data_IF_914535666113
#
_entry.id   IF_914535666113
#
_cell.length_a   1.000
_cell.length_b   1.000
_cell.length_c   1.000
_cell.angle_alpha   90.00
_cell.angle_beta   90.00
_cell.angle_gamma   90.00
#
_symmetry.space_group_name_H-M   'P 1'
#
loop_
_entity.id
_entity.type
_entity.pdbx_description
1 polymer ?
#
# COMPACT_ATOMS: atom_id res chain seq x y z
N UNK A 1 -3.63 -9.54 -0.77
CA UNK A 1 -2.98 -8.62 -0.71
C UNK A 1 -3.70 -7.06 -0.77
N UNK A 2 -3.81 -5.80 0.17
CA UNK A 2 -4.44 -4.92 0.32
C UNK A 2 -4.72 -4.37 -0.36
N UNK A 3 -3.88 -4.09 -1.52
CA UNK A 3 -4.38 -3.09 -2.53
C UNK A 3 -5.18 -2.82 -3.76
N UNK A 4 -5.95 -2.09 -4.24
CA UNK A 4 -6.86 -2.33 -4.72
C UNK A 4 -5.90 -2.48 -6.48
N UNK A 5 -7.04 -2.48 -7.26
CA UNK A 5 -7.03 -3.35 -8.94
C UNK A 5 -5.75 -2.18 -9.20
N UNK A 6 -5.15 -2.06 -10.34
CA UNK A 6 -3.96 -1.34 -10.64
C UNK A 6 -2.98 -0.71 -9.60
N UNK A 7 -3.38 -0.60 -8.44
CA UNK A 7 -2.23 0.48 -7.46
C UNK A 7 -0.79 0.21 -7.28
N UNK A 8 -0.47 1.76 -6.99
CA UNK A 8 1.14 1.52 -6.99
C UNK A 8 1.34 1.18 -5.01
N UNK A 9 2.05 0.02 -5.18
CA UNK A 9 2.65 -0.33 -3.64
C UNK A 9 4.42 0.37 -2.97
N UNK A 10 4.40 1.11 -2.68
CA UNK A 10 5.70 1.51 -2.01
C UNK A 10 6.44 0.71 -0.87
N UNK A 11 7.09 -0.60 -1.25
CA UNK A 11 7.91 -0.71 0.18
C UNK A 11 9.19 -0.36 0.21
N UNK A 12 9.73 -0.73 1.16
CA UNK A 12 11.16 0.11 2.09
C UNK A 12 12.29 -0.93 2.13
N UNK A 13 11.84 -2.33 1.73
CA UNK A 13 12.96 -3.25 1.54
C UNK A 13 13.29 -4.41 1.72
N UNK A 14 13.61 -5.32 1.17
CA UNK A 14 13.71 -7.19 0.75
C UNK A 14 13.16 -7.38 1.72
N UNK A 15 12.87 -7.82 2.61
CA UNK A 15 11.69 -8.69 3.25
C UNK A 15 10.11 -7.94 2.82
N UNK A 16 9.80 -6.92 2.49
CA UNK A 16 8.37 -6.71 2.14
C UNK A 16 8.51 -7.28 0.79
N UNK A 17 8.97 -6.47 -0.27
CA UNK A 17 9.30 -6.77 -1.94
C UNK A 17 9.79 -8.09 -2.34
N UNK A 18 10.56 -8.72 -1.95
CA UNK A 18 10.49 -10.08 -2.79
C UNK A 18 9.38 -11.02 -2.53
N UNK A 19 8.96 -11.35 -1.16
CA UNK A 19 7.66 -12.06 -1.42
C UNK A 19 6.71 -11.67 -2.09
N UNK A 20 6.34 -10.31 -2.53
CA UNK A 20 5.47 -9.86 -3.58
C UNK A 20 5.71 -10.03 -4.63
N UNK A 21 6.79 -9.74 -4.98
CA UNK A 21 7.74 -10.04 -6.62
C UNK A 21 7.05 -11.70 -6.59
N UNK A 22 7.43 -12.44 -5.88
CA UNK A 22 7.77 -14.32 -5.96
C UNK A 22 5.90 -14.30 -5.61
N UNK A 23 5.34 -13.87 -5.02
CA UNK A 23 3.73 -14.26 -5.91
C UNK A 23 3.35 -13.49 -6.48
N UNK A 24 3.70 -12.40 -7.53
CA UNK A 24 2.97 -11.81 -8.57
C UNK A 24 3.93 -12.81 -9.44
N UNK A 25 4.91 -12.85 -10.19
CA UNK A 25 5.58 -12.95 -11.24
C UNK A 25 5.91 -14.95 -11.21
N UNK A 26 5.79 -15.60 -10.25
CA UNK A 26 5.91 -16.90 -9.69
C UNK A 26 4.26 -17.66 -9.54
N UNK A 27 3.88 -16.66 -9.06
CA UNK A 27 2.46 -17.65 -8.51
C UNK A 27 1.32 -17.10 -9.38
N UNK A 28 1.33 -16.19 -9.76
CA UNK A 28 0.40 -15.77 -10.55
C UNK A 28 -0.82 -14.05 -9.43
N UNK A 29 -0.26 -14.16 -8.50
CA UNK A 29 -0.97 -13.51 -7.75
C UNK A 29 -0.90 -11.58 -7.82
N UNK A 30 -2.01 -11.60 -8.40
CA UNK A 30 -2.67 -9.87 -8.20
C UNK A 30 -0.91 -9.05 -9.54
N UNK A 31 -1.03 -9.47 -10.41
CA UNK A 31 -0.03 -9.10 -11.16
C UNK A 31 -0.18 -7.54 -12.21
N UNK A 32 -1.11 -7.01 -11.70
CA UNK A 32 -1.52 -5.59 -12.05
C UNK A 32 -1.27 -4.85 -11.24
N UNK A 33 -0.88 -4.79 -10.36
CA UNK A 33 -0.26 -4.04 -8.88
C UNK A 33 1.11 -3.87 -9.20
N UNK A 34 1.77 -2.92 -9.07
CA UNK A 34 2.96 -2.37 -9.27
C UNK A 34 3.72 -2.00 -7.87
N UNK A 35 4.45 -3.16 -7.11
CA UNK A 35 5.43 -2.77 -6.66
C UNK A 35 6.74 -2.24 -6.68
N UNK A 36 6.97 -1.19 -6.16
CA UNK A 36 8.24 -0.59 -6.11
C UNK A 36 8.59 -0.54 -4.73
N UNK A 37 10.34 -0.94 -4.82
CA UNK A 37 11.28 -0.87 -3.72
C UNK A 37 11.70 0.38 -4.10
N UNK A 38 12.11 1.31 -2.64
CA UNK A 38 12.29 2.64 -2.85
C UNK A 38 14.09 2.31 -3.12
N UNK A 39 14.78 1.54 -2.38
CA UNK A 39 15.96 1.55 -2.58
C UNK A 39 16.50 1.51 -3.96
N UNK A 40 15.72 0.81 -5.17
CA UNK A 40 16.14 0.27 -6.07
C UNK A 40 15.35 1.85 -7.30
N UNK A 41 14.47 2.64 -6.44
CA UNK A 41 13.91 4.02 -7.46
C UNK A 41 14.84 4.62 -7.05
N UNK A 42 15.99 4.84 -6.30
CA UNK A 42 16.92 5.73 -6.78
C UNK A 42 17.88 5.75 -8.06
N UNK A 43 17.62 4.87 -8.91
CA UNK A 43 18.53 4.18 -9.85
C UNK A 43 17.46 4.30 -11.33
N UNK A 44 18.26 5.29 -12.85
CA UNK A 44 17.50 5.40 -13.57
C UNK A 44 16.67 3.91 -13.94
N UNK A 45 17.35 2.99 -14.31
CA UNK A 45 17.37 2.05 -14.89
C UNK A 45 15.81 1.37 -14.55
N UNK A 46 15.66 1.30 -13.33
CA UNK A 46 14.44 0.71 -12.38
C UNK A 46 13.45 1.65 -12.63
N UNK A 47 13.48 3.18 -12.59
CA UNK A 47 12.12 4.28 -13.27
C UNK A 47 12.06 3.90 -14.42
N UNK A 48 13.20 3.74 -15.40
CA UNK A 48 12.58 3.80 -17.02
C UNK A 48 12.16 1.94 -17.05
N UNK A 49 12.53 0.96 -16.25
CA UNK A 49 11.71 0.31 -16.29
C UNK A 49 10.30 0.08 -15.97
N UNK A 50 9.81 0.93 -14.30
CA UNK A 50 8.53 1.37 -14.17
C UNK A 50 7.90 1.76 -15.32
N UNK A 51 8.40 3.13 -16.25
CA UNK A 51 7.80 3.38 -16.76
C UNK A 51 7.47 2.80 -18.23
N UNK A 52 8.29 2.09 -18.49
CA UNK A 52 7.63 0.61 -19.82
C UNK A 52 6.11 0.20 -19.41
N UNK A 53 6.77 -1.03 -18.09
CA UNK A 53 5.72 -1.81 -17.66
C UNK A 53 4.58 -1.32 -16.99
N UNK A 54 4.65 -0.19 -16.52
CA UNK A 54 3.18 0.39 -16.55
C UNK A 54 2.52 1.09 -17.50
N UNK A 55 2.88 1.69 -18.63
CA UNK A 55 2.19 1.93 -19.71
C UNK A 55 1.30 0.81 -20.06
N UNK A 56 0.07 1.80 -20.75
CA UNK A 56 -1.47 0.91 -21.73
C UNK A 56 -0.16 -0.15 -22.63
N UNK A 57 -0.86 -1.21 -22.30
CA UNK A 57 -0.90 -2.23 -23.89
C UNK A 57 -0.79 -1.44 -25.10
N UNK A 58 0.04 -1.88 -26.00
CA UNK A 58 -0.20 -1.75 -27.46
C UNK A 58 -1.75 -2.38 -27.99
N UNK A 59 -2.99 -2.01 -28.65
CA UNK A 59 -3.55 -2.81 -29.37
C UNK A 59 -3.74 -4.27 -29.39
N UNK A 60 -2.74 -4.39 -30.58
CA UNK A 60 -1.92 -5.80 -31.03
C UNK A 60 -1.36 -6.78 -29.59
N UNK A 61 -1.17 -5.95 -28.95
CA UNK A 61 -0.25 -6.86 -28.13
C UNK A 61 -0.84 -7.35 -26.74
N UNK A 62 -0.49 -8.49 -26.56
CA UNK A 62 -1.19 -9.16 -25.32
C UNK A 62 -0.08 -9.05 -23.74
N UNK A 63 -0.29 -8.68 -22.91
CA UNK A 63 0.79 -8.85 -21.80
C UNK A 63 1.06 -9.93 -21.41
N UNK A 64 0.76 -10.97 -22.21
CA UNK A 64 1.13 -12.51 -21.50
C UNK A 64 1.83 -12.88 -22.69
N UNK A 65 1.76 -12.07 -23.80
CA UNK A 65 2.79 -12.93 -25.03
C UNK A 65 4.34 -13.28 -24.64
N UNK A 66 5.11 -12.74 -24.04
CA UNK A 66 6.16 -13.00 -23.36
C UNK A 66 6.08 -13.21 -22.16
N UNK A 67 6.11 -15.08 -21.68
CA UNK A 67 6.25 -15.59 -20.34
C UNK A 67 7.10 -15.52 -19.53
N UNK A 68 8.38 -14.48 -20.09
CA UNK A 68 10.00 -13.66 -19.54
C UNK A 68 10.00 -12.54 -19.50
N UNK A 69 8.78 -12.12 -20.00
CA UNK A 69 9.55 -10.01 -19.82
C UNK A 69 7.67 -9.88 -19.63
N UNK A 70 7.99 -8.86 -18.44
CA UNK A 70 6.52 -7.74 -18.27
C UNK A 70 6.96 -6.34 -19.88
N UNK A 71 6.03 -6.40 -20.52
CA UNK A 71 6.30 -5.97 -21.70
C UNK A 71 5.13 -4.14 -21.28
N UNK A 72 4.21 -4.84 -20.61
CA UNK A 72 2.76 -3.30 -20.58
C UNK A 72 1.91 -4.10 -19.20
N UNK A 73 1.11 -2.66 -19.24
CA UNK A 73 0.36 -2.73 -17.25
C UNK A 73 -0.39 -3.96 -18.19
N UNK A 74 -0.35 -5.28 -17.01
CA UNK A 74 -1.30 -6.73 -16.93
C UNK A 74 -2.69 -6.16 -15.98
N UNK A 75 -3.44 -7.03 -17.03
CA UNK A 75 -4.88 -7.13 -16.29
C UNK A 75 -4.77 -7.29 -14.84
N UNK A 76 -6.15 -6.61 -13.97
CA UNK A 76 -6.74 -7.23 -12.88
C UNK A 76 -7.42 -8.48 -13.38
N UNK A 77 -6.64 -9.63 -12.47
CA UNK A 77 -7.70 -10.90 -12.54
C UNK A 77 -7.61 -11.06 -10.56
N UNK A 78 -8.81 -11.63 -10.43
CA UNK A 78 -9.15 -12.15 -9.03
C UNK A 78 -9.04 -14.05 -9.28
N UNK A 79 -9.02 -14.74 -10.08
CA UNK A 79 -8.84 -16.07 -10.20
C UNK A 79 -7.83 -16.73 -9.39
N UNK A 80 -6.75 -16.30 -9.31
CA UNK A 80 -5.91 -17.18 -8.16
C UNK A 80 -6.19 -16.29 -6.90
N UNK A 81 -6.86 -15.81 -6.63
CA UNK A 81 -6.76 -15.36 -4.96
C UNK A 81 -8.22 -15.94 -4.56
N UNK A 82 -7.97 -15.71 -3.07
CA UNK A 82 -9.55 -16.01 -2.04
C UNK A 82 -10.62 -15.11 -2.31
N UNK A 83 -9.97 -13.97 -2.38
CA UNK A 83 -10.59 -12.50 -2.08
C UNK A 83 -10.52 -11.73 -3.43
N UNK A 84 -11.42 -10.74 -4.09
CA UNK A 84 -11.85 -10.07 -5.12
C UNK A 84 -12.84 -8.35 -4.65
N UNK A 85 -12.10 -7.63 -5.37
CA UNK A 85 -12.52 -6.29 -5.39
C UNK A 85 -13.56 -6.10 -6.44
N UNK A 86 -14.34 -5.64 -5.73
CA UNK A 86 -16.00 -5.70 -6.67
C UNK A 86 -16.81 -4.23 -6.31
N UNK A 87 -17.86 -3.79 -7.12
CA UNK A 87 -18.54 -2.77 -6.53
C UNK A 87 -19.86 -3.45 -5.99
N UNK A 88 -20.09 -4.87 -6.58
CA UNK A 88 -21.31 -5.62 -6.14
C UNK A 88 -20.90 -6.95 -5.54
N UNK A 89 -20.92 -7.15 -3.94
CA UNK A 89 -20.43 -8.11 -3.25
C UNK A 89 -21.02 -9.60 -3.77
N UNK A 90 -22.52 -9.43 -4.43
CA UNK A 90 -23.01 -10.89 -5.40
C UNK A 90 -22.30 -11.31 -6.28
N UNK A 91 -21.17 -10.38 -7.04
CA UNK A 91 -20.85 -10.47 -8.52
C UNK A 91 -19.70 -11.94 -7.78
N UNK A 92 -19.36 -12.25 -7.17
CA UNK A 92 -18.44 -12.91 -6.29
C UNK A 92 -18.69 -14.01 -5.31
N UNK A 93 -19.66 -15.02 -5.22
CA UNK A 93 -20.55 -15.54 -4.56
C UNK A 93 -18.86 -16.78 -3.88
N UNK A 94 -18.26 -17.02 -4.47
CA UNK A 94 -17.35 -17.79 -3.81
C UNK A 94 -16.14 -17.58 -3.71
N UNK A 95 -15.88 -16.20 -3.28
CA UNK A 95 -14.92 -15.13 -3.02
C UNK A 95 -14.79 -14.34 -1.65
N UNK A 96 -14.23 -13.91 -0.89
CA UNK A 96 -14.41 -13.19 -0.09
C UNK A 96 -14.16 -11.39 -0.87
N UNK A 97 -15.49 -10.53 -0.75
CA UNK A 97 -15.68 -9.43 -1.52
C UNK A 97 -15.19 -8.36 -1.06
N UNK A 98 -14.07 -7.65 -1.31
CA UNK A 98 -13.53 -6.55 -1.17
C UNK A 98 -13.87 -4.90 -1.55
N UNK A 99 -15.51 -4.75 -1.19
CA UNK A 99 -16.38 -3.43 -1.83
C UNK A 99 -15.60 -2.30 -1.59
N UNK A 100 -15.46 -1.66 -3.10
CA UNK A 100 -15.03 -0.24 -3.93
C UNK A 100 -16.66 0.29 -3.83
N UNK A 101 -16.33 1.22 -4.01
CA UNK A 101 -16.99 2.64 -3.83
C UNK A 101 -17.07 2.97 -5.42
N UNK A 102 -16.32 2.83 -6.62
CA UNK A 102 -16.44 3.19 -7.96
C UNK A 102 -15.77 1.80 -8.41
N UNK A 103 -16.27 1.89 -9.97
CA UNK A 103 -16.00 0.10 -10.97
C UNK A 103 -14.63 0.67 -10.88
N UNK A 104 -13.63 -0.75 -11.49
CA UNK A 104 -12.08 -0.97 -11.62
C UNK A 104 -12.55 -0.07 -13.40
N UNK A 105 -11.28 0.67 -13.28
CA UNK A 105 -10.85 1.36 -14.22
C UNK A 105 -9.37 0.75 -14.99
N UNK A 106 -8.94 0.56 -16.26
CA UNK A 106 -8.07 0.31 -16.62
C UNK A 106 -6.93 1.91 -16.66
N UNK A 107 -5.84 1.79 -16.17
CA UNK A 107 -5.16 2.92 -16.52
C UNK A 107 -4.54 2.96 -17.68
N UNK A 108 -4.80 4.70 -18.20
CA UNK A 108 -4.94 5.28 -19.34
C UNK A 108 -3.11 5.80 -20.09
N UNK A 109 -2.73 5.65 -18.72
CA UNK A 109 -1.36 6.12 -18.54
C UNK A 109 0.08 5.30 -17.99
N UNK A 110 1.05 5.58 -17.95
CA UNK A 110 2.34 5.01 -17.54
C UNK A 110 2.24 5.96 -16.17
N UNK A 111 2.99 4.97 -15.07
CA UNK A 111 2.96 6.21 -13.51
C UNK A 111 4.30 7.15 -13.65
N UNK A 112 5.04 6.91 -14.83
CA UNK A 112 6.31 7.68 -14.60
C UNK A 112 6.11 9.15 -15.64
N UNK A 113 5.74 10.23 -15.55
CA UNK A 113 5.46 11.01 -16.64
C UNK A 113 7.09 11.29 -16.97
N UNK A 114 7.86 10.94 -16.66
CA UNK A 114 9.29 11.51 -17.14
C UNK A 114 9.72 11.15 -18.60
N UNK A 115 10.66 11.57 -19.09
CA UNK A 115 11.16 11.10 -20.48
C UNK A 115 12.79 10.71 -20.08
N UNK A 116 13.25 9.69 -20.80
CA UNK A 116 14.50 9.11 -20.37
C UNK A 116 15.83 9.98 -20.29
N UNK A 117 15.16 10.97 -20.63
CA UNK A 117 16.56 12.43 -20.67
C UNK A 117 16.30 12.90 -19.04
N UNK A 118 15.38 13.00 -18.81
CA UNK A 118 14.55 13.64 -16.82
C UNK A 118 15.11 12.38 -16.18
N UNK A 119 14.44 10.97 -16.23
CA UNK A 119 14.89 10.19 -15.41
C UNK A 119 16.54 10.14 -15.63
N UNK A 120 17.29 10.13 -16.46
CA UNK A 120 18.91 10.02 -16.34
C UNK A 120 19.33 11.62 -15.28
N UNK A 121 18.41 12.36 -15.53
CA UNK A 121 19.10 13.92 -14.66
C UNK A 121 18.49 14.05 -13.32
N UNK A 122 17.76 12.86 -13.27
CA UNK A 122 17.03 13.05 -11.57
C UNK A 122 17.90 11.72 -10.85
N UNK A 123 18.38 10.74 -11.21
CA UNK A 123 19.11 9.45 -10.56
C UNK A 123 20.40 10.16 -10.40
N UNK A 124 21.15 11.45 -11.16
CA UNK A 124 22.53 11.47 -10.85
C UNK A 124 22.49 12.94 -9.78
N UNK A 125 20.84 13.59 -9.17
CA UNK A 125 21.19 14.63 -8.58
C UNK A 125 20.04 14.59 -7.09
N UNK A 126 20.73 15.18 -6.41
CA UNK A 126 19.71 15.43 -4.87
C UNK A 126 19.37 16.83 -4.91
N UNK A 127 18.22 16.99 -4.69
CA UNK A 127 17.68 18.31 -4.48
C UNK A 127 17.72 18.84 -3.29
N UNK A 128 18.29 19.81 -2.73
CA UNK A 128 18.24 20.63 -1.43
C UNK A 128 17.18 21.73 -1.21
N UNK A 129 15.93 21.19 -0.52
CA UNK A 129 14.88 22.30 -0.72
C UNK A 129 15.46 23.49 0.19
N UNK A 130 15.34 24.74 -0.57
CA UNK A 130 15.75 25.63 -0.19
C UNK A 130 14.26 26.30 0.40
N UNK A 131 14.50 26.81 1.45
CA UNK A 131 13.08 27.50 2.33
C UNK A 131 11.83 26.20 2.20
N UNK A 132 10.92 26.53 2.86
CA UNK A 132 9.69 25.54 3.15
C UNK A 132 9.10 25.83 1.67
N UNK A 133 8.55 24.96 1.04
CA UNK A 133 8.02 24.56 -0.43
C UNK A 133 6.65 23.89 -0.10
N UNK A 134 5.78 24.56 -0.69
CA UNK A 134 4.17 23.98 -0.38
C UNK A 134 4.57 23.17 -2.13
N UNK A 135 4.00 21.53 -1.76
CA UNK A 135 4.15 20.67 -3.12
C UNK A 135 2.10 20.30 -3.24
N UNK A 136 1.85 20.40 -4.33
CA UNK A 136 0.62 19.84 -4.76
C UNK A 136 0.66 18.91 -5.36
N UNK A 137 -0.30 17.45 -4.67
CA UNK A 137 -0.23 15.97 -5.99
C UNK A 137 -1.77 15.75 -5.66
N UNK A 138 -2.15 16.01 -6.73
CA UNK A 138 -3.64 15.51 -6.77
C UNK A 138 -4.76 16.97 -6.01
N UNK A 139 -5.62 15.97 -5.16
CA UNK A 139 -6.06 17.34 -4.07
C UNK A 139 -5.21 17.63 -2.79
N UNK A 140 -3.78 16.57 -2.16
CA UNK A 140 -3.05 16.93 -1.51
C UNK A 140 -2.44 18.20 -1.52
N UNK A 141 -2.24 18.77 -0.13
CA UNK A 141 -0.91 19.90 -0.13
C UNK A 141 -0.13 19.52 0.81
N UNK A 142 0.94 19.20 0.62
CA UNK A 142 2.39 18.92 1.32
C UNK A 142 2.90 20.15 1.91
N UNK A 143 3.91 20.07 2.54
CA UNK A 143 5.35 20.95 2.52
C UNK A 143 6.50 19.88 2.69
N UNK A 144 7.27 20.18 2.08
CA UNK A 144 8.86 20.18 1.68
C UNK A 144 9.51 21.17 2.37
N UNK A 145 10.19 20.64 3.75
CA UNK A 145 11.25 21.45 4.89
C UNK A 145 12.25 22.19 4.30
N UNK A 146 12.24 23.24 4.76
CA UNK A 146 14.19 23.76 4.26
C UNK A 146 14.91 23.06 5.01
N UNK A 147 16.01 22.55 4.02
CA UNK A 147 17.27 21.90 4.78
C UNK A 147 16.78 19.80 4.42
N UNK A 148 15.37 20.28 3.50
CA UNK A 148 15.46 18.45 3.30
C UNK A 148 16.43 18.49 1.82
N UNK A 149 16.53 17.42 1.85
CA UNK A 149 17.17 16.34 0.46
C UNK A 149 16.59 15.81 -0.10
N UNK A 150 15.59 16.04 -0.82
CA UNK A 150 15.23 15.03 -1.99
C UNK A 150 16.11 14.17 -2.88
N UNK A 151 16.16 12.95 -2.62
CA UNK A 151 16.99 11.99 -3.52
C UNK A 151 16.23 11.32 -4.69
N UNK A 152 16.81 11.06 -5.66
CA UNK A 152 15.88 10.46 -6.58
C UNK A 152 14.85 9.82 -6.00
N UNK A 153 14.69 8.87 -5.25
CA UNK A 153 13.43 8.10 -5.44
C UNK A 153 12.03 9.07 -4.91
N UNK A 154 12.84 9.89 -4.43
CA UNK A 154 11.71 11.04 -3.31
C UNK A 154 11.57 11.87 -4.52
N UNK A 155 11.97 12.53 -5.50
CA UNK A 155 11.75 12.80 -6.79
C UNK A 155 10.74 12.39 -7.50
N UNK A 156 10.77 11.32 -8.30
CA UNK A 156 9.79 10.22 -9.14
C UNK A 156 8.63 9.82 -8.20
N UNK A 157 8.82 9.27 -6.66
CA UNK A 157 7.86 9.46 -6.54
C UNK A 157 6.59 10.35 -6.37
N UNK A 158 7.46 11.82 -5.92
CA UNK A 158 6.16 12.77 -5.72
C UNK A 158 5.65 13.05 -7.83
N UNK A 159 6.80 12.87 -8.46
CA UNK A 159 6.24 13.57 -10.09
C UNK A 159 5.46 11.83 -10.43
N UNK A 160 5.58 10.81 -10.14
CA UNK A 160 4.43 9.93 -10.08
C UNK A 160 3.25 9.48 -9.23
N UNK A 161 3.14 10.48 -8.06
CA UNK A 161 1.65 10.52 -7.06
C UNK A 161 1.07 11.34 -8.00
N UNK A 162 1.94 12.88 -8.07
CA UNK A 162 1.15 14.02 -8.84
C UNK A 162 0.72 13.72 -10.11
N UNK A 163 1.13 12.65 -11.27
CA UNK A 163 0.49 12.28 -12.43
C UNK A 163 -0.78 11.14 -12.28
N UNK A 164 -0.51 10.20 -11.51
CA UNK A 164 -1.48 9.35 -11.70
C UNK A 164 -2.71 9.08 -10.17
N UNK A 165 -2.40 10.23 -9.30
CA UNK A 165 -3.50 9.49 -8.00
C UNK A 165 -4.95 9.60 -8.11
N UNK A 166 -5.33 10.25 -9.50
CA UNK A 166 -6.59 10.48 -9.99
C UNK A 166 -7.24 9.05 -10.47
N UNK A 167 -6.28 8.54 -11.43
CA UNK A 167 -6.15 7.26 -12.00
C UNK A 167 -6.26 5.71 -11.44
N UNK A 168 -4.81 5.68 -10.48
CA UNK A 168 -4.43 4.58 -9.60
C UNK A 168 -4.39 4.84 -7.77
N UNK A 169 -4.98 4.18 -7.55
CA UNK A 169 -4.51 4.20 -6.39
C UNK A 169 -3.38 3.67 -5.70
N UNK A 170 -2.96 4.67 -4.69
CA UNK A 170 -1.34 4.79 -4.47
C UNK A 170 -1.42 4.12 -2.59
N UNK A 171 -0.24 3.31 -2.24
CA UNK A 171 0.01 2.89 -1.13
C UNK A 171 1.32 2.51 -1.02
N UNK A 172 1.42 2.57 0.91
CA UNK A 172 2.48 2.67 1.54
C UNK A 172 2.51 1.33 2.33
N UNK A 173 3.64 0.56 2.50
CA UNK A 173 3.65 -0.40 3.14
C UNK A 173 3.98 0.18 4.73
N UNK A 174 2.89 -0.72 5.52
CA UNK A 174 3.13 -0.12 7.13
C UNK A 174 4.86 -0.24 7.40
N UNK A 175 5.75 -0.94 7.30
CA UNK A 175 6.60 -1.51 7.73
C UNK A 175 8.36 -0.11 7.49
N UNK A 176 7.73 0.99 7.06
CA UNK A 176 8.73 2.28 7.11
C UNK A 176 8.20 3.16 6.95
N UNK A 177 9.02 3.99 6.04
CA UNK A 177 8.71 5.76 6.80
C UNK A 177 8.43 6.46 5.12
N UNK A 178 8.55 5.37 3.99
CA UNK A 178 8.56 6.38 2.49
C UNK A 178 7.13 7.28 2.67
N UNK A 179 6.06 6.78 3.17
CA UNK A 179 4.79 8.19 3.00
C UNK A 179 5.39 9.22 4.13
N UNK A 180 6.01 9.25 5.37
CA UNK A 180 6.27 10.20 6.05
C UNK A 180 7.77 11.18 5.82
N UNK A 181 8.66 10.77 4.70
CA UNK A 181 9.74 11.47 3.62
C UNK A 181 9.04 12.01 3.05
N UNK A 182 7.68 11.82 2.55
CA UNK A 182 6.96 12.51 1.15
C UNK A 182 6.04 13.20 1.83
N UNK A 183 5.99 13.32 3.29
CA UNK A 183 5.22 14.60 3.93
C UNK A 183 3.78 14.13 3.65
N UNK A 184 2.95 12.77 3.77
CA UNK A 184 1.89 12.14 3.16
C UNK A 184 1.34 11.60 4.47
N UNK A 185 1.28 11.49 5.88
CA UNK A 185 1.23 10.93 6.99
C UNK A 185 -0.36 11.62 6.79
N UNK A 186 -0.63 12.72 7.07
CA UNK A 186 -2.08 13.22 7.00
C UNK A 186 -3.17 12.88 6.07
N UNK A 187 -2.36 12.08 5.25
CA UNK A 187 -3.42 11.58 4.17
C UNK A 187 -3.61 9.99 4.02
N UNK A 188 -2.64 9.66 5.15
CA UNK A 188 -2.85 8.10 5.30
C UNK A 188 -4.04 7.54 6.03
N UNK A 189 -4.86 6.32 5.04
CA UNK A 189 -5.94 5.63 5.80
C UNK A 189 -4.95 4.46 5.93
N UNK A 190 -4.73 3.22 6.99
CA UNK A 190 -5.20 1.99 7.14
C UNK A 190 -5.93 0.96 6.55
N UNK A 191 -5.69 0.25 5.77
CA UNK A 191 -6.24 -0.37 5.06
C UNK A 191 -5.28 -1.91 5.20
N UNK A 192 -5.51 -2.72 6.44
CA UNK A 192 -5.01 -3.89 6.57
C UNK A 192 -3.81 -3.81 7.08
N UNK A 193 -2.93 -4.18 6.28
CA UNK A 193 -1.33 -4.34 6.37
C UNK A 193 -0.30 -3.11 5.85
N UNK A 194 -1.59 -2.11 5.10
CA UNK A 194 -0.53 -0.91 4.33
C UNK A 194 -1.94 0.06 4.64
N UNK A 195 -1.03 1.49 3.85
CA UNK A 195 -1.76 2.53 4.03
C UNK A 195 -1.81 3.21 2.85
N UNK A 196 -3.02 2.77 2.38
CA UNK A 196 -3.75 4.04 1.11
C UNK A 196 -3.67 5.36 1.07
N UNK A 197 -3.04 5.79 0.33
CA UNK A 197 -2.89 7.32 0.10
C UNK A 197 -4.36 7.98 -0.03
N UNK A 198 -5.15 8.88 0.54
CA UNK A 198 -6.28 9.69 0.24
C UNK A 198 -5.87 10.97 -0.76
N UNK A 199 -6.95 10.83 -1.98
CA UNK A 199 -6.53 12.24 -2.58
C UNK A 199 -7.45 13.12 -2.03
N UNK A 200 -7.23 13.74 -1.11
CA UNK A 200 -7.39 15.07 -0.44
C UNK A 200 -8.22 15.14 0.92
N UNK A 201 -8.06 16.10 1.70
CA UNK A 201 -8.19 15.92 3.12
C UNK A 201 -9.35 14.80 3.91
N UNK A 202 -8.73 14.42 4.96
CA UNK A 202 -10.04 13.66 5.24
C UNK A 202 -10.97 13.65 6.53
N UNK A 203 -10.31 15.39 6.95
CA UNK A 203 -11.48 16.12 7.34
C UNK A 203 -12.73 16.73 6.72
N UNK A 204 -13.87 16.58 7.26
CA UNK A 204 -14.88 17.50 6.40
C UNK A 204 -15.30 16.47 5.06
N UNK A 205 -14.81 15.67 4.74
CA UNK A 205 -15.77 14.62 3.52
C UNK A 205 -16.34 13.46 4.65
N UNK A 206 -18.00 13.22 4.91
CA UNK A 206 -18.51 12.19 5.44
C UNK A 206 -17.79 10.69 4.54
N UNK A 207 -16.21 10.82 5.87
CA UNK A 207 -15.34 9.74 4.92
C UNK A 207 -16.32 8.82 4.66
N UNK A 208 -15.74 7.90 3.52
CA UNK A 208 -15.86 6.50 2.70
C UNK A 208 -16.47 5.75 3.98
N UNK A 209 -18.08 5.11 4.24
CA UNK A 209 -18.42 4.62 4.86
C UNK A 209 -17.53 3.51 5.77
N UNK A 210 -17.27 3.55 7.21
CA UNK A 210 -16.18 2.93 7.93
C UNK A 210 -15.16 3.41 7.88
N UNK A 211 -14.44 4.44 7.77
CA UNK A 211 -13.59 5.37 7.76
C UNK A 211 -13.63 6.23 9.18
N UNK A 212 -12.41 5.92 10.04
CA UNK A 212 -12.41 6.86 11.37
C UNK A 212 -11.30 6.98 12.04
N UNK A 213 -10.95 8.50 12.12
CA UNK A 213 -10.11 9.23 12.54
C UNK A 213 -9.91 8.42 14.20
N UNK A 214 -8.98 7.71 14.48
CA UNK A 214 -8.35 7.50 15.78
C UNK A 214 -7.78 8.30 16.43
N UNK A 215 -8.77 8.20 18.16
CA UNK A 215 -7.81 8.97 18.91
C UNK A 215 -6.67 9.53 19.00
N UNK A 216 -5.97 10.29 19.32
CA UNK A 216 -4.29 10.06 19.75
C UNK A 216 -4.02 9.24 20.72
N UNK A 217 -3.16 8.50 20.13
CA UNK A 217 -2.23 7.07 21.31
C UNK A 217 -0.84 7.33 20.78
N UNK A 218 -0.30 6.47 22.20
CA UNK A 218 1.32 6.56 21.87
C UNK A 218 1.47 5.26 20.98
N UNK A 219 0.27 4.87 20.07
CA UNK A 219 1.08 3.83 19.06
C UNK A 219 0.27 4.31 17.69
N UNK A 220 0.28 5.77 17.67
CA UNK A 220 -0.33 6.57 16.40
C UNK A 220 1.28 6.43 15.60
N UNK A 221 2.73 6.32 15.49
CA UNK A 221 3.28 6.28 14.18
C UNK A 221 3.55 5.00 13.98
N UNK A 222 2.89 3.90 14.73
CA UNK A 222 2.70 2.66 13.95
C UNK A 222 1.29 2.46 13.52
N UNK A 223 0.19 2.39 14.40
CA UNK A 223 -1.68 2.14 13.72
C UNK A 223 -1.73 3.46 12.50
N UNK A 224 -0.92 4.41 12.58
CA UNK A 224 -1.85 5.63 11.66
C UNK A 224 -2.52 5.96 11.98
N UNK A 225 -3.14 7.12 11.68
CA UNK A 225 -3.85 8.38 12.44
C UNK A 225 -5.90 7.85 12.26
N UNK A 226 -5.59 7.44 10.67
CA UNK A 226 -7.05 6.74 10.01
C UNK A 226 -6.72 5.36 9.53
N UNK A 227 -8.24 4.81 9.83
CA UNK A 227 -8.55 3.55 9.51
C UNK A 227 -9.85 3.20 9.20
N UNK A 228 -9.84 2.41 8.08
CA UNK A 228 -11.03 1.95 7.26
C UNK A 228 -11.37 0.69 7.98
N UNK A 229 -12.31 0.86 8.60
CA UNK A 229 -12.38 -0.37 9.96
C UNK A 229 -12.85 -1.94 9.26
N UNK A 230 -13.96 -1.33 8.36
CA UNK A 230 -14.84 -3.21 7.59
C UNK A 230 -13.30 -3.49 6.35
N UNK A 231 -12.89 -2.41 5.93
CA UNK A 231 -11.96 -2.90 5.09
C UNK A 231 -10.47 -3.86 6.17
N UNK A 232 -10.04 -3.27 6.72
CA UNK A 232 -9.19 -3.46 7.71
C UNK A 232 -9.28 -4.92 8.50
N UNK A 233 -10.44 -4.92 9.04
CA UNK A 233 -11.15 -6.03 9.37
C UNK A 233 -11.22 -7.55 8.75
N UNK A 234 -11.74 -7.18 7.54
CA UNK A 234 -11.80 -8.22 6.59
C UNK A 234 -10.78 -8.44 5.81
N UNK A 235 -9.47 -7.98 5.97
CA UNK A 235 -8.45 -8.32 5.45
C UNK A 235 -7.61 -8.89 6.60
N UNK A 236 -7.27 -8.55 7.33
CA UNK A 236 -6.64 -9.51 8.85
C UNK A 236 -7.68 -10.80 9.32
N UNK A 237 -9.25 -10.81 9.13
CA UNK A 237 -9.64 -11.77 9.54
C UNK A 237 -10.20 -12.85 8.84
N UNK A 238 -10.02 -12.68 7.14
CA UNK A 238 -10.23 -13.31 6.38
C UNK A 238 -9.53 -13.54 5.23
N UNK A 239 -8.90 -12.45 4.79
CA UNK A 239 -7.79 -12.37 3.49
C UNK A 239 -6.31 -12.85 3.75
N UNK A 240 -5.91 -12.90 4.93
CA UNK A 240 -4.68 -12.60 5.39
C UNK A 240 -4.89 -13.96 6.41
N UNK A 241 -5.16 -14.63 5.75
CA UNK A 241 -5.55 -15.97 7.26
C UNK A 241 -4.33 -16.95 6.42
N UNK A 242 -3.41 -17.35 7.14
CA UNK A 242 -2.50 -18.04 6.52
C UNK A 242 -1.63 -19.13 7.16
N UNK A 243 -1.62 -20.27 6.74
CA UNK A 243 -1.78 -21.20 7.75
C UNK A 243 -2.51 -21.96 8.58
N UNK A 244 -2.67 -23.05 9.05
CA UNK A 244 -3.28 -23.70 10.38
C UNK A 244 -2.31 -23.52 11.21
N UNK A 245 -3.05 -22.68 12.14
CA UNK A 245 -2.75 -22.23 13.58
C UNK A 245 -1.59 -21.21 14.22
N UNK A 246 -1.25 -20.18 12.53
CA UNK A 246 -1.07 -18.65 12.75
C UNK A 246 -2.11 -17.88 13.47
N UNK A 247 -1.86 -17.38 14.79
CA UNK A 247 -0.84 -17.09 15.53
C UNK A 247 -0.95 -18.03 17.13
N UNK A 248 -1.85 -19.20 16.68
CA UNK A 248 -2.44 -19.54 18.12
C UNK A 248 -2.07 -20.41 18.29
N UNK A 249 -1.37 -21.36 17.28
CA UNK A 249 -0.77 -22.76 17.83
C UNK A 249 0.82 -22.66 17.88
N UNK A 250 1.57 -21.58 17.19
CA UNK A 250 3.10 -21.06 17.30
C UNK A 250 3.29 -20.80 18.48
N UNK A 251 4.41 -20.65 19.30
CA UNK A 251 5.06 -20.45 20.40
C UNK A 251 6.25 -19.80 20.19
N UNK A 252 6.96 -19.24 19.08
CA UNK A 252 7.62 -17.90 18.85
C UNK A 252 7.49 -18.27 17.24
N UNK A 253 8.40 -16.95 16.77
CA UNK A 253 8.36 -17.14 15.57
C UNK A 253 10.32 -17.60 14.97
N UNK A 254 10.24 -18.08 13.96
CA UNK A 254 11.30 -19.43 13.71
C UNK A 254 12.46 -18.49 13.48
N UNK A 255 12.30 -17.06 12.66
CA UNK A 255 13.66 -16.56 12.13
C UNK A 255 13.88 -15.35 12.77
N UNK A 256 14.83 -14.78 13.12
CA UNK A 256 15.43 -13.42 14.22
C UNK A 256 15.63 -12.52 13.41
N UNK A 257 15.33 -12.95 11.92
CA UNK A 257 15.92 -11.81 10.60
C UNK A 257 14.28 -11.24 9.99
N UNK A 258 13.20 -11.83 10.53
CA UNK A 258 11.81 -11.71 10.17
C UNK A 258 10.91 -11.59 11.08
N UNK A 259 11.99 -11.25 12.25
CA UNK A 259 10.81 -11.32 13.50
C UNK A 259 9.78 -10.01 13.68
N UNK A 260 9.70 -9.29 13.13
CA UNK A 260 9.20 -7.87 13.01
C UNK A 260 7.88 -8.21 12.00
N UNK A 261 7.77 -9.08 11.05
CA UNK A 261 6.59 -9.51 10.55
C UNK A 261 5.41 -9.38 11.02
N UNK A 262 4.89 -10.49 12.32
CA UNK A 262 4.08 -10.72 13.23
C UNK A 262 4.04 -9.16 14.13
N UNK A 263 4.47 -7.92 14.19
CA UNK A 263 4.08 -6.90 14.40
C UNK A 263 3.35 -6.30 13.75
N UNK A 264 3.48 -6.25 12.90
CA UNK A 264 2.31 -5.50 11.30
C UNK A 264 1.10 -6.08 11.44
N UNK A 265 0.79 -7.13 11.35
CA UNK A 265 -0.77 -7.96 11.70
C UNK A 265 -1.24 -7.37 13.06
N UNK A 266 -0.52 -7.66 14.69
CA UNK A 266 -0.61 -6.62 15.85
C UNK A 266 -0.95 -5.51 15.38
N UNK A 267 -0.12 -4.41 14.91
CA UNK A 267 -0.49 -3.35 14.76
C UNK A 267 -1.77 -2.79 14.06
N UNK A 268 -1.92 -3.72 12.85
CA UNK A 268 -3.27 -3.74 12.46
C UNK A 268 -4.60 -3.98 13.21
N UNK A 269 -4.41 -5.29 13.69
CA UNK A 269 -5.54 -5.22 15.32
C UNK A 269 -5.51 -4.08 16.19
N UNK A 270 -3.99 -3.98 16.58
CA UNK A 270 -4.51 -2.59 17.72
C UNK A 270 -4.94 -1.24 17.03
N UNK A 271 -4.92 -1.24 15.81
CA UNK A 271 -5.71 0.12 14.89
C UNK A 271 -7.35 0.15 15.14
N UNK A 272 -7.67 -1.30 14.63
CA UNK A 272 -9.27 -1.47 15.19
C UNK A 272 -9.67 -1.87 16.63
N UNK A 273 -8.52 -2.11 17.26
CA UNK A 273 -8.98 -1.97 19.17
C UNK A 273 -9.25 -0.52 18.97
N UNK A 274 -8.23 0.25 19.02
CA UNK A 274 -8.38 1.68 19.14
C UNK A 274 -9.93 2.52 18.42
N UNK A 275 -10.27 2.30 17.72
CA UNK A 275 -11.05 2.29 16.69
C UNK A 275 -12.77 2.10 17.54
N UNK A 276 -12.53 0.75 17.74
CA UNK A 276 -14.07 0.04 18.40
C UNK A 276 -13.97 0.25 20.02
N UNK A 277 -12.97 0.72 20.85
CA UNK A 277 -12.65 1.76 22.03
C UNK A 277 -13.85 3.19 21.73
N UNK A 278 -13.02 3.48 20.30
CA UNK A 278 -13.84 5.13 20.11
C UNK A 278 -15.73 4.44 19.80
N UNK A 279 -15.42 3.84 19.18
CA UNK A 279 -17.35 3.64 19.07
C UNK A 279 -17.71 2.85 20.37
N UNK A 280 -17.74 2.29 20.84
CA UNK A 280 -17.72 1.88 22.21
C UNK A 280 -18.14 0.23 22.15
N UNK A 281 -17.93 -0.42 21.19
CA UNK A 281 -17.92 -1.61 20.88
C UNK A 281 -17.51 -2.67 21.67
N UNK A 282 -17.42 -2.94 23.22
CA UNK A 282 -16.87 -3.54 24.19
C UNK A 282 -16.30 -4.95 23.27
N UNK A 283 -17.12 -5.82 23.04
CA UNK A 283 -17.62 -7.28 22.19
C UNK A 283 -15.73 -7.24 21.43
N UNK A 284 -16.30 -6.84 19.71
CA UNK A 284 -15.01 -6.24 19.32
C UNK A 284 -13.58 -5.55 19.74
N UNK A 285 -13.79 -4.68 20.75
CA UNK A 285 -12.51 -4.02 21.30
C UNK A 285 -11.71 -5.08 21.94
N UNK A 286 -12.52 -5.97 22.50
CA UNK A 286 -11.18 -7.34 23.50
C UNK A 286 -11.27 -8.11 22.45
N UNK A 287 -11.89 -8.59 21.24
CA UNK A 287 -11.41 -9.48 19.97
C UNK A 287 -10.44 -8.88 20.05
N UNK A 288 -10.55 -7.74 19.42
CA UNK A 288 -9.27 -7.49 18.47
C UNK A 288 -8.12 -6.96 19.25
N UNK A 289 -7.83 -6.83 20.50
CA UNK A 289 -7.03 -6.58 21.52
C UNK A 289 -6.23 -7.87 21.68
N UNK A 290 -7.08 -8.96 21.88
CA UNK A 290 -6.77 -10.32 22.35
C UNK A 290 -5.95 -11.05 20.87
N UNK A 291 -6.33 -10.49 19.43
CA UNK A 291 -5.86 -10.97 18.30
C UNK A 291 -4.57 -10.03 17.99
N UNK A 292 -3.78 -8.99 18.65
CA UNK A 292 -2.96 -8.09 18.46
C UNK A 292 -1.87 -8.90 19.85
N UNK A 293 -2.23 -8.71 20.65
CA UNK A 293 -1.55 -9.33 21.79
C UNK A 293 -1.29 -10.92 21.67
N UNK A 294 -1.81 -11.84 20.56
CA UNK A 294 -1.70 -13.24 19.75
C UNK A 294 -0.44 -12.74 19.15
N UNK A 295 -0.61 -11.74 17.88
CA UNK A 295 0.91 -11.96 16.81
C UNK A 295 1.61 -10.86 17.71
N UNK A 296 1.62 -10.17 18.70
CA UNK A 296 2.55 -9.44 19.63
C UNK A 296 3.29 -10.80 19.80
N UNK A 297 3.19 -11.64 20.63
CA UNK A 297 3.76 -12.66 21.51
C UNK A 297 4.71 -13.64 20.29
N UNK A 298 4.77 -13.72 19.41
CA UNK A 298 4.79 -14.11 18.26
C UNK A 298 6.77 -13.24 17.96
N UNK A 299 6.45 -12.27 17.57
CA UNK A 299 7.72 -10.92 16.99
C UNK A 299 8.45 -10.76 18.58
N UNK A 300 7.80 -11.41 19.76
CA UNK A 300 8.68 -10.94 21.11
C UNK A 300 10.05 -12.06 21.43
N UNK A 301 10.66 -13.07 20.69
CA UNK A 301 11.27 -14.62 21.04
C UNK A 301 11.56 -14.87 22.55
#
# INVERSE_FOLDING_TARGET
MSVEPYGVLFTNGDNDTFPLWYLQEVEGIRRDVTVIVTSYLNTEWYAKQLKRITAPCDPDMSPSEDWSRIICQRPYTAENTSAAYVTDPTSVPSKIALVMATSIKEPTKSIIPLTDEQIDQVSQNYVRVEGDRSVTLGNINTILRDGDSLVPWEQYALALIGEVIDERPIYFSSSGNAAVSLGLTDYLVRQGLAYRLHNGPLEGDEGAEGVLRMLPSPYEAVIGQWVDMPRTHTLLTEVFVHRKGIPDEWMHWPDLATIGIPNYYAWGYLALTQAALQTSNEDLMEQYRERAEAWSRLGTG
#
